data_IF_414057083844
#
_entry.id   IF_414057083844
#
_cell.length_a   1.000
_cell.length_b   1.000
_cell.length_c   1.000
_cell.angle_alpha   90.00
_cell.angle_beta   90.00
_cell.angle_gamma   90.00
#
_symmetry.space_group_name_H-M   'P 1'
#
loop_
_entity.id
_entity.type
_entity.pdbx_description
1 polymer ?
#
# COMPACT_ATOMS: atom_id res chain seq x y z
N UNK A 1 -31.71 28.81 70.06
CA UNK A 1 -31.36 28.30 68.87
C UNK A 1 -30.09 28.94 68.34
N UNK A 2 -28.75 28.46 68.03
CA UNK A 2 -28.34 28.95 66.76
C UNK A 2 -26.92 28.15 67.28
N UNK A 3 -27.35 26.97 67.20
CA UNK A 3 -26.26 26.00 66.98
C UNK A 3 -24.85 25.48 66.03
N UNK A 4 -23.97 26.20 65.95
CA UNK A 4 -22.90 25.86 65.58
C UNK A 4 -22.47 25.08 63.99
N UNK A 5 -22.56 26.32 63.10
CA UNK A 5 -21.81 26.14 61.68
C UNK A 5 -20.79 25.64 61.79
N UNK A 6 -19.84 25.95 62.71
CA UNK A 6 -18.26 25.85 62.95
C UNK A 6 -18.08 24.25 62.98
N UNK A 7 -18.84 23.31 63.77
CA UNK A 7 -18.70 22.31 64.19
C UNK A 7 -18.98 20.85 62.76
N UNK A 8 -20.42 21.52 62.27
CA UNK A 8 -20.46 21.26 61.04
C UNK A 8 -19.61 20.87 59.89
N UNK A 9 -18.93 22.04 59.88
CA UNK A 9 -17.78 22.47 58.81
C UNK A 9 -16.68 21.24 59.03
N UNK A 10 -16.31 21.28 60.72
CA UNK A 10 -15.42 20.62 61.01
C UNK A 10 -15.39 18.99 60.68
N UNK A 11 -16.66 18.62 61.04
CA UNK A 11 -17.09 17.23 60.64
C UNK A 11 -17.02 16.78 59.22
N UNK A 12 -17.21 18.06 57.88
CA UNK A 12 -17.52 17.51 56.53
C UNK A 12 -15.60 17.32 56.18
N UNK A 13 -14.72 17.91 56.99
CA UNK A 13 -13.33 17.45 56.20
C UNK A 13 -12.66 16.56 57.18
N UNK A 14 -13.58 15.79 58.40
CA UNK A 14 -12.99 14.52 58.74
C UNK A 14 -13.24 13.56 58.48
N UNK A 15 -14.41 13.50 57.56
CA UNK A 15 -15.04 12.46 56.76
C UNK A 15 -14.45 12.03 55.22
N UNK A 16 -13.87 12.84 54.91
CA UNK A 16 -13.33 12.07 53.62
C UNK A 16 -11.98 11.26 54.04
N UNK A 17 -12.36 9.71 53.78
CA UNK A 17 -12.15 8.74 53.64
C UNK A 17 -11.64 8.46 52.15
N UNK A 18 -10.19 9.31 51.60
CA UNK A 18 -10.34 8.99 50.63
C UNK A 18 -10.61 7.88 49.86
N UNK A 19 -11.56 7.89 48.57
CA UNK A 19 -12.14 7.29 47.67
C UNK A 19 -10.62 6.29 47.06
N UNK A 20 -10.90 4.97 47.07
CA UNK A 20 -9.58 4.45 46.10
C UNK A 20 -9.63 4.71 44.95
N UNK A 21 -8.30 5.70 44.30
CA UNK A 21 -8.22 5.96 43.32
C UNK A 21 -8.24 4.53 42.48
N UNK A 22 -9.11 5.49 41.30
CA UNK A 22 -9.61 4.37 40.24
C UNK A 22 -8.25 4.71 39.33
N UNK A 23 -7.39 3.52 39.24
CA UNK A 23 -5.99 3.46 38.27
C UNK A 23 -6.97 3.00 37.58
N UNK A 24 -7.29 4.58 36.58
CA UNK A 24 -7.39 4.38 35.30
C UNK A 24 -6.73 3.09 34.37
N UNK A 25 -7.26 2.03 34.15
CA UNK A 25 -6.52 0.94 33.47
C UNK A 25 -5.56 2.05 32.35
N UNK A 26 -4.19 1.77 32.46
CA UNK A 26 -3.93 2.37 31.06
C UNK A 26 -4.01 1.80 29.80
N UNK A 27 -4.40 2.44 28.90
CA UNK A 27 -4.33 1.70 27.84
C UNK A 27 -3.53 0.87 27.23
N UNK A 28 -3.28 -0.77 27.03
CA UNK A 28 -2.56 -1.00 26.69
C UNK A 28 -1.67 -0.36 25.57
N UNK A 29 0.04 -0.70 25.54
CA UNK A 29 0.71 0.37 24.24
C UNK A 29 0.26 -0.84 22.99
N UNK A 30 0.47 0.52 22.02
CA UNK A 30 0.31 -0.48 20.56
C UNK A 30 1.25 -1.78 20.64
N UNK A 31 2.37 -1.64 21.59
CA UNK A 31 3.45 -2.97 21.55
C UNK A 31 2.60 -4.70 21.94
N UNK A 32 1.71 -3.65 22.93
CA UNK A 32 1.09 -4.99 24.18
C UNK A 32 -0.30 -5.24 23.33
N UNK A 33 -0.62 -4.67 22.02
CA UNK A 33 -1.57 -4.47 21.80
C UNK A 33 -1.08 -5.33 20.15
N UNK A 34 -0.10 -5.67 19.27
CA UNK A 34 -0.03 -6.60 18.31
C UNK A 34 0.48 -7.84 19.14
N UNK A 35 0.81 -8.00 20.19
CA UNK A 35 1.28 -9.10 20.84
C UNK A 35 -0.30 -9.72 21.47
N UNK A 36 -1.55 -8.97 21.27
CA UNK A 36 -2.79 -9.48 21.94
C UNK A 36 -3.43 -10.20 20.48
N UNK A 37 -2.95 -9.42 19.54
CA UNK A 37 -4.11 -9.15 18.06
C UNK A 37 -3.25 -10.48 17.33
N UNK A 38 -2.41 -11.37 18.09
CA UNK A 38 -1.80 -12.68 17.15
C UNK A 38 -2.76 -13.77 16.27
N UNK A 39 -3.06 -14.07 17.22
CA UNK A 39 -4.90 -14.84 17.05
C UNK A 39 -5.50 -14.34 15.77
N UNK A 40 -5.66 -13.25 15.70
CA UNK A 40 -6.74 -12.31 14.77
C UNK A 40 -5.52 -12.14 13.46
N UNK A 41 -4.57 -11.91 13.50
CA UNK A 41 -3.22 -11.72 12.56
C UNK A 41 -3.47 -13.49 12.13
N UNK A 42 -3.22 -14.26 12.64
CA UNK A 42 -3.42 -15.70 11.77
C UNK A 42 -4.33 -15.71 11.12
N UNK A 43 -5.28 -15.33 11.60
CA UNK A 43 -6.99 -16.09 10.83
C UNK A 43 -6.70 -14.95 9.60
N UNK A 44 -6.92 -13.74 9.96
CA UNK A 44 -6.77 -13.22 8.47
C UNK A 44 -5.59 -13.32 7.77
N UNK A 45 -4.41 -14.01 7.87
CA UNK A 45 -3.33 -14.29 6.71
C UNK A 45 -3.91 -15.44 6.14
N UNK A 46 -3.53 -15.11 4.92
CA UNK A 46 -3.59 -15.98 3.61
C UNK A 46 -2.79 -17.15 4.01
N UNK A 47 -3.28 -18.69 3.54
CA UNK A 47 -3.10 -20.28 3.94
C UNK A 47 -1.50 -20.41 3.52
N UNK A 48 -1.13 -19.38 2.43
CA UNK A 48 0.58 -19.38 2.09
C UNK A 48 1.38 -18.35 2.39
N UNK A 49 0.68 -17.74 3.10
CA UNK A 49 1.77 -16.18 3.67
C UNK A 49 2.46 -16.72 5.32
N UNK A 50 3.89 -16.24 5.68
CA UNK A 50 4.26 -16.27 6.47
C UNK A 50 3.39 -16.15 7.51
N UNK A 51 3.67 -17.23 8.32
CA UNK A 51 2.70 -17.21 10.35
C UNK A 51 2.53 -15.71 11.21
N UNK A 52 1.88 -15.32 11.11
CA UNK A 52 1.71 -14.22 12.47
C UNK A 52 2.54 -13.79 13.46
N UNK A 53 3.26 -14.80 13.59
CA UNK A 53 4.50 -14.28 14.23
C UNK A 53 5.57 -13.11 13.90
N UNK A 54 5.77 -13.73 12.39
CA UNK A 54 6.68 -12.81 11.29
C UNK A 54 6.05 -11.06 11.23
N UNK A 55 4.62 -11.42 10.88
CA UNK A 55 3.66 -10.32 11.06
C UNK A 55 3.78 -9.13 12.01
N UNK A 56 3.66 -9.92 13.12
CA UNK A 56 3.70 -9.08 14.56
C UNK A 56 5.08 -8.51 14.63
N UNK A 57 6.58 -9.22 14.26
CA UNK A 57 7.65 -8.62 14.24
C UNK A 57 7.84 -7.74 13.59
N UNK A 58 7.17 -7.57 12.39
CA UNK A 58 7.90 -6.76 11.80
C UNK A 58 6.85 -5.52 11.80
N UNK A 59 5.73 -5.61 12.15
CA UNK A 59 4.86 -4.36 13.02
C UNK A 59 5.51 -3.41 14.12
N UNK A 60 5.85 -4.34 14.55
CA UNK A 60 6.78 -4.35 16.00
C UNK A 60 7.81 -3.19 15.62
N UNK A 61 8.76 -3.42 14.65
CA UNK A 61 10.08 -2.86 14.12
C UNK A 61 9.50 -1.84 13.72
N UNK A 62 8.33 -1.54 13.02
CA UNK A 62 7.83 -0.61 12.21
C UNK A 62 7.23 1.08 13.29
N UNK A 63 6.82 0.28 14.61
CA UNK A 63 6.44 1.13 15.78
C UNK A 63 7.91 1.96 16.14
N UNK A 64 9.17 1.66 16.17
CA UNK A 64 9.90 1.88 16.39
C UNK A 64 10.79 3.30 15.42
N UNK A 65 10.82 2.35 14.34
CA UNK A 65 11.46 2.85 13.01
C UNK A 65 10.91 4.08 11.85
N UNK A 66 9.01 4.25 12.44
CA UNK A 66 8.55 5.37 11.61
C UNK A 66 8.25 6.23 13.01
N UNK A 67 8.43 7.69 12.84
CA UNK A 67 7.65 8.83 13.57
C UNK A 67 6.49 8.63 13.80
N UNK A 68 6.37 8.99 14.93
CA UNK A 68 4.94 9.16 15.29
C UNK A 68 4.06 7.80 15.10
N UNK A 69 4.08 6.74 14.40
CA UNK A 69 3.81 5.67 14.20
C UNK A 69 3.33 4.77 15.66
N UNK A 70 4.04 4.81 16.74
CA UNK A 70 3.40 4.43 18.12
C UNK A 70 2.81 5.31 18.80
N UNK A 71 2.23 6.63 18.40
CA UNK A 71 1.34 7.55 19.08
C UNK A 71 -0.06 7.12 18.26
N UNK A 72 -0.09 6.63 16.97
CA UNK A 72 -1.41 6.78 16.65
C UNK A 72 -2.07 5.81 17.14
N UNK A 73 -3.83 6.51 17.33
CA UNK A 73 -5.07 5.58 17.69
C UNK A 73 -4.39 3.89 17.59
N UNK A 74 -5.27 3.08 18.38
CA UNK A 74 -5.26 1.45 18.38
C UNK A 74 -6.31 1.14 17.57
N UNK A 75 -7.03 1.76 16.84
CA UNK A 75 -8.09 1.91 16.24
C UNK A 75 -7.94 1.52 14.81
N UNK A 76 -7.15 2.86 14.34
CA UNK A 76 -6.40 2.83 12.64
C UNK A 76 -5.23 1.56 12.77
N UNK A 77 -4.16 1.59 13.52
CA UNK A 77 -3.76 0.35 13.45
C UNK A 77 -4.21 -0.76 13.31
N UNK A 78 -4.96 -1.23 14.40
CA UNK A 78 -5.51 -2.51 14.20
C UNK A 78 -5.90 -2.84 12.53
N UNK A 79 -6.94 -1.59 11.99
CA UNK A 79 -7.82 -1.79 11.01
C UNK A 79 -6.21 -2.08 10.04
N UNK A 80 -5.35 -0.77 9.95
CA UNK A 80 -4.52 -0.85 8.66
C UNK A 80 -3.68 -2.53 8.50
N UNK A 81 -3.41 -2.92 9.58
CA UNK A 81 -2.50 -4.22 10.02
C UNK A 81 -3.57 -5.52 9.88
N UNK A 82 -4.61 -5.04 9.85
CA UNK A 82 -5.09 -6.52 9.71
C UNK A 82 -5.95 -6.60 8.22
N UNK A 83 -5.63 -5.16 7.49
CA UNK A 83 -6.06 -5.11 5.98
C UNK A 83 -4.71 -5.64 5.21
N UNK A 84 -3.50 -5.29 5.67
CA UNK A 84 -2.46 -5.77 5.59
C UNK A 84 -1.97 -7.38 5.89
N UNK A 85 -2.47 -8.30 6.25
CA UNK A 85 -2.51 -9.31 6.97
C UNK A 85 -3.60 -10.24 6.05
N UNK A 86 -5.24 -9.82 5.67
CA UNK A 86 -5.91 -10.08 4.99
C UNK A 86 -5.70 -10.17 3.59
N UNK A 87 -4.39 -8.79 2.59
CA UNK A 87 -4.28 -9.03 1.58
C UNK A 87 -2.83 -9.71 1.50
N UNK A 88 -2.26 -10.20 2.43
CA UNK A 88 -1.13 -10.86 2.39
C UNK A 88 -0.06 -10.04 2.30
N UNK A 89 -0.47 -8.69 2.54
CA UNK A 89 1.03 -7.93 2.23
C UNK A 89 2.00 -7.71 3.65
N UNK A 90 3.03 -7.72 4.13
CA UNK A 90 3.78 -7.13 4.61
C UNK A 90 3.67 -5.75 4.91
N UNK A 91 3.60 -5.29 6.35
CA UNK A 91 3.71 -4.21 7.15
C UNK A 91 4.77 -3.69 7.41
N UNK A 92 5.17 -2.90 6.03
CA UNK A 92 6.46 -1.83 6.84
C UNK A 92 7.38 -1.81 4.85
N UNK A 93 8.25 -0.52 5.43
CA UNK A 93 8.75 -0.21 4.56
C UNK A 93 9.77 -0.63 3.36
N UNK A 94 10.52 -1.81 4.25
CA UNK A 94 11.40 -2.33 3.34
C UNK A 94 11.05 -3.46 2.92
N UNK A 95 10.02 -4.20 2.48
CA UNK A 95 9.83 -4.74 1.41
C UNK A 95 8.94 -3.92 0.56
N UNK A 96 8.44 -2.83 0.81
CA UNK A 96 8.11 -1.92 -0.25
C UNK A 96 6.05 -2.49 -0.65
N UNK A 97 5.63 -3.50 0.13
CA UNK A 97 4.47 -4.13 -0.27
C UNK A 97 3.66 -3.21 0.45
N UNK A 98 3.46 -2.74 1.77
CA UNK A 98 2.38 -2.06 2.35
C UNK A 98 3.72 -1.05 3.24
N UNK A 99 2.66 0.44 3.16
CA UNK A 99 3.65 1.15 4.02
C UNK A 99 2.10 1.98 5.38
N UNK A 100 2.67 1.59 6.76
CA UNK A 100 1.84 2.30 7.42
C UNK A 100 2.06 3.81 8.55
N UNK A 101 1.49 4.62 7.48
CA UNK A 101 1.91 6.04 7.98
C UNK A 101 0.98 7.01 8.70
N UNK A 102 1.64 7.27 9.60
CA UNK A 102 1.24 8.52 10.47
C UNK A 102 0.39 9.82 9.67
N UNK A 103 -0.72 9.98 9.85
CA UNK A 103 -1.71 10.66 9.80
C UNK A 103 -2.06 12.20 10.22
N UNK A 104 -2.02 12.85 10.74
CA UNK A 104 -2.26 13.90 11.85
C UNK A 104 -4.12 14.42 11.47
N UNK A 105 -5.16 13.54 12.52
CA UNK A 105 -6.46 14.12 12.34
C UNK A 105 -6.86 15.43 12.47
N UNK A 106 -7.11 16.45 12.23
CA UNK A 106 -7.40 17.72 12.87
C UNK A 106 -8.78 17.48 13.38
N UNK A 107 -9.82 16.75 13.70
CA UNK A 107 -11.00 16.30 13.69
C UNK A 107 -10.99 16.05 15.42
N UNK A 108 -9.93 14.92 15.58
CA UNK A 108 -9.67 14.15 16.58
C UNK A 108 -8.82 14.28 17.21
N UNK A 109 -8.03 15.22 17.04
CA UNK A 109 -6.39 15.67 17.34
C UNK A 109 -5.96 14.56 18.10
N UNK A 110 -5.56 13.71 17.01
CA UNK A 110 -4.49 12.23 17.18
C UNK A 110 -4.13 11.82 15.79
N UNK A 111 -3.15 11.35 15.81
CA UNK A 111 -2.45 10.48 15.08
C UNK A 111 -3.17 9.23 14.23
N UNK A 112 -3.20 8.80 13.41
CA UNK A 112 -3.99 7.82 12.62
C UNK A 112 -3.22 6.93 11.94
N UNK A 113 -3.26 6.01 11.68
CA UNK A 113 -2.70 4.82 10.43
C UNK A 113 -3.35 4.80 9.33
N UNK A 114 -2.46 5.71 8.05
CA UNK A 114 -3.20 5.23 6.64
C UNK A 114 -2.73 3.92 6.35
N UNK A 115 -2.58 3.57 5.74
CA UNK A 115 -2.46 2.08 4.99
C UNK A 115 -2.06 2.62 3.52
N UNK A 116 -0.81 2.84 3.12
CA UNK A 116 -0.37 3.04 1.41
C UNK A 116 -0.11 1.42 0.87
N UNK A 117 -0.64 1.01 -0.12
CA UNK A 117 -0.20 -0.08 -0.75
C UNK A 117 0.97 0.23 -1.65
N UNK A 118 2.27 -0.46 -1.53
CA UNK A 118 3.49 -0.35 -1.92
C UNK A 118 3.33 -1.16 -3.30
N UNK A 119 4.35 -0.39 -4.59
CA UNK A 119 4.26 -0.62 -5.64
C UNK A 119 4.11 -2.26 -5.93
N UNK A 120 5.66 -2.84 -5.32
CA UNK A 120 5.18 -3.99 -5.05
C UNK A 120 4.70 -5.05 -4.61
N UNK A 121 3.35 -4.97 -3.39
CA UNK A 121 2.96 -4.85 -2.81
C UNK A 121 1.31 -5.12 -4.21
N UNK A 122 1.56 -3.78 -5.11
CA UNK A 122 0.49 -4.14 -6.16
C UNK A 122 0.88 -5.33 -7.23
N UNK A 123 2.20 -5.18 -7.30
CA UNK A 123 2.69 -6.65 -8.25
C UNK A 123 2.41 -8.00 -7.92
N UNK A 124 2.76 -8.03 -6.67
CA UNK A 124 2.12 -9.31 -5.54
C UNK A 124 0.79 -9.68 -5.64
N UNK A 125 -0.10 -8.25 -5.75
CA UNK A 125 -1.79 -9.02 -5.55
C UNK A 125 -1.52 -9.38 -6.97
N UNK A 126 -0.97 -8.40 -8.12
CA UNK A 126 -1.32 -8.84 -9.53
C UNK A 126 -1.49 -10.19 -9.75
N UNK A 127 -0.44 -10.99 -9.35
CA UNK A 127 0.64 -12.57 -9.70
C UNK A 127 -0.16 -13.31 -8.85
N UNK A 128 -1.09 -12.83 -7.73
CA UNK A 128 -1.97 -13.75 -6.98
C UNK A 128 -3.17 -14.01 -7.59
N UNK A 129 -3.56 -12.93 -8.80
CA UNK A 129 -4.72 -13.36 -9.51
C UNK A 129 -4.64 -14.36 -10.27
N UNK A 130 -5.42 -15.48 -10.51
CA UNK A 130 -5.50 -16.56 -11.19
C UNK A 130 -5.72 -16.55 -12.59
N UNK A 131 -5.94 -15.27 -13.30
CA UNK A 131 -5.84 -14.81 -14.40
C UNK A 131 -4.76 -14.09 -15.19
N UNK A 132 -3.63 -13.86 -14.28
CA UNK A 132 -2.58 -13.45 -14.22
C UNK A 132 -1.44 -13.83 -15.28
N UNK A 133 -1.17 -12.98 -16.10
CA UNK A 133 -0.10 -13.84 -17.30
C UNK A 133 1.11 -12.65 -17.41
N UNK A 134 1.23 -11.49 -17.62
CA UNK A 134 1.88 -11.08 -17.86
C UNK A 134 2.11 -9.42 -17.33
N UNK A 135 3.22 -8.63 -16.93
CA UNK A 135 2.99 -7.12 -16.36
C UNK A 135 4.76 -6.67 -16.79
N UNK A 136 4.30 -5.72 -17.75
CA UNK A 136 5.03 -4.82 -17.93
C UNK A 136 5.35 -3.56 -18.29
N UNK A 137 6.52 -2.91 -18.06
CA UNK A 137 6.37 -1.64 -17.81
C UNK A 137 7.89 -1.25 -18.43
N UNK A 138 7.63 -0.02 -19.25
CA UNK A 138 8.71 1.05 -20.19
C UNK A 138 8.59 2.34 -19.88
N UNK A 139 9.90 2.78 -20.42
CA UNK A 139 9.64 4.28 -20.91
C UNK A 139 9.99 4.21 -22.15
N UNK A 140 9.67 5.10 -23.29
CA UNK A 140 9.20 5.66 -24.61
C UNK A 140 10.12 6.61 -24.56
N UNK A 141 11.36 6.60 -25.59
CA UNK A 141 12.12 7.88 -25.57
C UNK A 141 12.02 8.68 -27.23
N UNK A 142 12.07 9.35 -27.66
CA UNK A 142 12.05 10.45 -28.53
C UNK A 142 12.50 9.57 -29.82
N UNK A 143 13.59 8.56 -30.11
CA UNK A 143 13.90 8.13 -31.02
C UNK A 143 13.45 6.57 -31.56
N UNK A 144 12.28 6.36 -30.27
CA UNK A 144 11.81 4.90 -30.41
C UNK A 144 10.74 5.27 -31.37
N UNK A 145 9.70 4.18 -32.25
CA UNK A 145 9.28 3.60 -32.97
C UNK A 145 7.93 3.60 -32.00
N UNK A 146 6.72 4.48 -31.72
CA UNK A 146 5.98 4.18 -30.76
C UNK A 146 4.62 4.59 -31.30
N UNK A 147 3.79 3.26 -31.33
CA UNK A 147 1.78 3.68 -32.04
C UNK A 147 0.99 3.35 -30.96
N UNK A 148 0.17 3.88 -30.49
CA UNK A 148 -0.61 3.70 -29.79
C UNK A 148 -2.56 3.79 -30.11
N UNK A 149 -3.06 3.07 -29.64
CA UNK A 149 -4.75 2.98 -29.67
C UNK A 149 -5.03 2.65 -29.04
N UNK A 150 -6.49 3.18 -28.35
CA UNK A 150 -7.38 3.15 -27.48
C UNK A 150 -8.81 2.03 -27.96
N UNK A 151 -9.30 2.71 -29.07
CA UNK A 151 -9.98 1.80 -29.74
C UNK A 151 -11.14 1.24 -29.04
N UNK A 152 -12.11 -0.02 -29.97
CA UNK A 152 -12.82 -0.77 -29.77
C UNK A 152 -11.60 -2.16 -29.58
N UNK A 153 -10.56 -2.17 -30.26
CA UNK A 153 -9.36 -3.05 -30.56
C UNK A 153 -7.92 -2.46 -29.90
N UNK A 154 -7.38 -2.13 -28.61
CA UNK A 154 -6.74 -1.26 -28.42
C UNK A 154 -5.60 -2.34 -28.65
N UNK A 155 -4.50 -1.25 -29.51
CA UNK A 155 -3.20 -1.35 -30.37
C UNK A 155 -2.20 -0.68 -29.08
N UNK A 156 -1.04 -1.35 -29.29
CA UNK A 156 0.33 -0.67 -28.44
C UNK A 156 1.42 -1.79 -29.42
N UNK A 157 1.80 -0.83 -29.62
CA UNK A 157 3.46 -1.05 -30.41
C UNK A 157 4.51 -0.11 -30.08
N UNK A 158 5.54 -0.79 -29.54
CA UNK A 158 7.35 0.06 -28.83
C UNK A 158 8.03 -0.64 -29.44
N UNK A 159 9.12 -0.43 -30.46
CA UNK A 159 10.02 -0.72 -31.08
C UNK A 159 11.24 0.13 -30.41
N UNK A 160 11.90 -0.22 -29.13
CA UNK A 160 12.82 0.86 -28.52
C UNK A 160 14.34 1.19 -29.53
N UNK A 161 14.37 2.50 -30.02
CA UNK A 161 15.74 3.01 -30.69
C UNK A 161 16.92 2.53 -29.77
N UNK A 162 18.29 2.09 -30.10
CA UNK A 162 19.51 1.88 -29.80
C UNK A 162 20.22 2.55 -29.77
N UNK A 163 21.30 2.99 -28.04
CA UNK A 163 22.37 3.51 -28.61
C UNK A 163 22.27 4.67 -28.18
N UNK A 164 22.59 5.99 -29.21
CA UNK A 164 22.88 7.85 -29.03
C UNK A 164 21.65 7.81 -29.48
N UNK A 165 20.81 7.38 -30.29
CA UNK A 165 19.46 7.52 -30.82
C UNK A 165 18.47 7.02 -30.40
N UNK A 166 18.35 6.97 -28.80
CA UNK A 166 16.91 7.35 -27.97
C UNK A 166 16.75 8.51 -27.78
N UNK A 167 17.24 9.37 -27.48
CA UNK A 167 16.79 10.95 -26.77
C UNK A 167 16.28 10.82 -25.52
N UNK A 168 15.25 11.84 -25.54
CA UNK A 168 14.55 12.31 -24.14
C UNK A 168 13.38 11.46 -23.96
N UNK A 169 13.45 10.78 -22.74
CA UNK A 169 11.66 10.31 -22.43
C UNK A 169 10.46 11.05 -22.86
N UNK A 170 9.76 10.46 -23.49
CA UNK A 170 8.33 11.19 -24.15
C UNK A 170 7.15 11.14 -23.42
N UNK A 171 6.71 9.46 -23.50
CA UNK A 171 5.73 8.51 -22.83
C UNK A 171 5.96 7.38 -21.95
N UNK A 172 5.75 7.17 -20.82
CA UNK A 172 5.42 6.00 -19.81
C UNK A 172 4.59 5.10 -20.14
N UNK A 173 4.49 3.74 -20.10
CA UNK A 173 3.18 2.98 -20.33
C UNK A 173 3.53 1.60 -19.20
N UNK A 174 2.36 1.17 -19.04
CA UNK A 174 2.25 -0.15 -18.45
C UNK A 174 1.16 -0.94 -19.10
N UNK A 175 1.57 -2.46 -19.45
CA UNK A 175 0.70 -3.54 -19.88
C UNK A 175 -0.02 -4.49 -19.04
N UNK A 176 -0.53 -5.03 -18.69
CA UNK A 176 -1.17 -6.53 -18.26
C UNK A 176 -1.88 -7.24 -18.97
N UNK A 177 -1.33 -8.50 -19.02
CA UNK A 177 -1.90 -9.75 -19.96
C UNK A 177 -2.35 -10.87 -18.52
N UNK A 178 -3.48 -10.91 -19.44
CA UNK A 178 -4.53 -12.21 -18.79
C UNK A 178 -4.35 -13.37 -19.71
N UNK A 179 -4.83 -14.49 -19.06
CA UNK A 179 -4.80 -15.80 -19.27
C UNK A 179 -6.12 -16.47 -20.41
N UNK A 180 -7.40 -15.40 -20.21
CA UNK A 180 -8.12 -15.17 -20.93
C UNK A 180 -7.98 -14.09 -22.16
N UNK A 181 -6.97 -13.82 -22.91
CA UNK A 181 -6.92 -12.91 -23.89
C UNK A 181 -7.60 -11.33 -23.57
N UNK A 182 -7.36 -11.02 -21.69
CA UNK A 182 -7.44 -9.76 -21.59
C UNK A 182 -6.09 -8.71 -22.11
N UNK A 183 -5.78 -8.28 -22.95
CA UNK A 183 -4.91 -7.55 -22.33
C UNK A 183 -5.06 -5.97 -22.16
N UNK A 184 -4.57 -5.19 -20.78
CA UNK A 184 -4.91 -3.83 -20.66
C UNK A 184 -3.31 -3.27 -20.76
N UNK A 185 -3.65 -2.15 -20.98
CA UNK A 185 -2.37 -1.12 -21.07
C UNK A 185 -2.80 0.51 -20.79
N UNK A 186 -1.82 1.21 -20.00
CA UNK A 186 -2.18 2.63 -19.99
C UNK A 186 -1.00 3.26 -20.49
N UNK A 187 -1.34 4.38 -21.04
CA UNK A 187 -0.15 5.37 -22.00
C UNK A 187 -0.29 6.58 -20.86
N UNK A 188 1.02 6.86 -20.25
CA UNK A 188 1.05 8.57 -20.33
C UNK A 188 2.23 9.53 -20.47
N UNK A 189 1.55 10.20 -20.79
CA UNK A 189 3.34 11.56 -21.86
C UNK A 189 3.53 12.04 -20.48
N UNK A 190 4.64 12.54 -20.52
CA UNK A 190 5.69 13.48 -19.64
C UNK A 190 4.63 14.20 -19.02
N UNK A 191 3.92 15.51 -19.43
CA UNK A 191 2.64 16.25 -19.10
C UNK A 191 1.99 15.57 -18.06
N UNK A 192 1.44 14.45 -18.18
CA UNK A 192 0.32 13.49 -17.21
C UNK A 192 1.26 13.04 -16.12
N UNK A 193 2.41 12.73 -16.45
CA UNK A 193 3.37 12.27 -15.44
C UNK A 193 3.97 13.34 -14.38
N UNK A 194 4.17 14.44 -14.63
CA UNK A 194 4.20 15.70 -14.13
C UNK A 194 2.92 16.46 -13.36
N UNK A 195 1.79 16.34 -13.97
CA UNK A 195 0.19 16.59 -13.19
C UNK A 195 0.09 15.55 -12.04
N UNK A 196 0.70 14.58 -12.42
CA UNK A 196 0.43 13.76 -11.45
C UNK A 196 1.80 13.95 -9.84
N UNK A 197 2.55 14.26 -10.27
CA UNK A 197 3.77 14.55 -9.60
C UNK A 197 3.56 15.71 -8.53
N UNK A 198 3.38 16.63 -9.63
CA UNK A 198 2.83 18.07 -9.02
C UNK A 198 1.57 17.73 -7.52
N UNK A 199 0.80 16.93 -7.35
CA UNK A 199 -0.58 16.30 -6.87
C UNK A 199 0.11 15.71 -5.40
N UNK A 200 1.62 15.27 -5.68
CA UNK A 200 2.20 14.32 -4.33
C UNK A 200 2.90 15.59 -3.28
N UNK A 201 2.73 14.90 -2.19
CA UNK A 201 3.18 15.64 -1.22
C UNK A 201 4.93 15.68 -0.92
N UNK A 202 5.61 14.41 -2.12
CA UNK A 202 6.97 14.17 -2.15
C UNK A 202 7.42 14.95 -3.53
N UNK A 203 6.45 15.73 -4.41
CA UNK A 203 6.82 16.06 -5.75
C UNK A 203 8.35 16.47 -5.51
N UNK A 204 9.20 17.45 -4.85
CA UNK A 204 10.51 17.96 -4.91
C UNK A 204 11.25 16.89 -3.76
N UNK A 205 11.09 15.84 -3.63
CA UNK A 205 12.04 15.29 -2.78
C UNK A 205 12.07 13.48 -2.68
N UNK A 206 13.12 13.11 -2.62
CA UNK A 206 12.98 11.60 -2.81
C UNK A 206 13.23 11.08 -4.28
N UNK A 207 12.40 10.09 -4.63
CA UNK A 207 13.01 9.07 -5.47
C UNK A 207 12.27 10.23 -6.53
N UNK A 208 11.42 11.27 -6.74
CA UNK A 208 11.11 11.86 -7.91
C UNK A 208 12.62 12.97 -8.55
N UNK A 209 13.71 13.27 -7.78
CA UNK A 209 14.34 13.55 -7.90
C UNK A 209 15.66 12.84 -8.48
N UNK A 210 15.60 11.73 -7.68
CA UNK A 210 17.16 10.68 -8.33
C UNK A 210 16.40 9.65 -9.06
N UNK A 211 14.96 9.50 -9.33
CA UNK A 211 14.96 8.17 -10.50
C UNK A 211 13.67 8.31 -10.54
N UNK A 212 13.81 9.37 -11.55
CA UNK A 212 12.46 10.17 -11.79
C UNK A 212 11.67 8.75 -13.15
N UNK A 213 12.57 8.25 -14.05
CA UNK A 213 11.58 7.05 -14.69
C UNK A 213 11.28 6.05 -14.19
N UNK A 214 12.00 5.47 -12.92
CA UNK A 214 11.12 4.72 -12.02
C UNK A 214 9.73 5.02 -11.05
N UNK A 215 9.91 6.06 -10.70
CA UNK A 215 8.42 7.01 -10.53
C UNK A 215 7.57 7.12 -11.47
N UNK A 216 7.44 7.33 -12.84
CA UNK A 216 6.87 7.49 -14.14
C UNK A 216 6.14 5.89 -14.43
N UNK A 217 7.53 4.78 -14.21
CA UNK A 217 6.85 3.88 -14.50
C UNK A 217 5.79 3.20 -13.36
N UNK A 218 6.23 3.71 -12.16
CA UNK A 218 5.58 3.29 -11.39
C UNK A 218 3.76 3.67 -11.19
N UNK A 219 3.98 4.86 -11.16
CA UNK A 219 2.71 5.89 -11.88
C UNK A 219 1.77 5.20 -12.72
N UNK A 220 2.56 4.50 -13.87
CA UNK A 220 1.65 3.98 -15.18
C UNK A 220 1.14 2.92 -14.45
N UNK A 221 1.82 1.87 -13.25
CA UNK A 221 1.21 0.46 -12.81
C UNK A 221 0.19 0.84 -12.08
N UNK A 222 0.17 2.21 -11.39
CA UNK A 222 -1.14 2.23 -10.20
C UNK A 222 -1.95 3.17 -11.14
N UNK A 223 -2.07 3.40 -12.02
CA UNK A 223 -3.08 3.47 -13.39
C UNK A 223 -3.50 2.24 -13.59
N UNK A 224 -2.97 1.53 -14.27
CA UNK A 224 -3.58 0.05 -14.87
C UNK A 224 -4.02 -0.87 -14.06
N UNK A 225 -3.90 -0.38 -12.22
CA UNK A 225 -4.15 -1.32 -11.21
C UNK A 225 -5.96 -0.85 -11.30
N UNK A 226 -6.01 0.18 -11.76
CA UNK A 226 -7.56 0.68 -11.31
C UNK A 226 -8.28 0.11 -12.17
N UNK A 227 -8.26 -0.53 -14.05
CA UNK A 227 -8.17 -1.09 -15.15
C UNK A 227 -8.57 -2.39 -14.94
N UNK A 228 -7.77 -2.88 -13.91
CA UNK A 228 -7.48 -4.59 -13.98
C UNK A 228 -8.97 -5.40 -13.55
N UNK A 229 -9.37 -6.38 -14.06
CA UNK A 229 -10.44 -7.43 -13.17
C UNK A 229 -10.01 -7.59 -11.84
N UNK A 230 -11.05 -7.10 -10.83
CA UNK A 230 -10.70 -6.91 -9.54
C UNK A 230 -10.77 -8.44 -9.19
N UNK A 231 -9.81 -9.50 -8.76
CA UNK A 231 -10.26 -10.14 -7.49
C UNK A 231 -10.75 -9.31 -6.39
N UNK A 232 -11.80 -10.61 -5.41
CA UNK A 232 -11.69 -9.82 -4.23
C UNK A 232 -10.70 -9.21 -3.07
N UNK A 233 -9.57 -9.36 -3.18
CA UNK A 233 -8.26 -9.16 -3.22
C UNK A 233 -7.91 -8.24 -3.40
N UNK A 234 -7.77 -7.84 -4.60
CA UNK A 234 -7.07 -6.65 -5.87
C UNK A 234 -8.54 -5.14 -5.43
N UNK A 235 -9.74 -6.00 -5.30
CA UNK A 235 -10.90 -4.57 -4.96
C UNK A 235 -10.64 -4.31 -3.43
N UNK A 236 -10.45 -5.00 -2.68
CA UNK A 236 -9.82 -4.70 -1.15
C UNK A 236 -8.59 -3.75 -1.19
N UNK A 237 -8.02 -3.97 -1.84
CA UNK A 237 -6.23 -3.27 -2.04
C UNK A 237 -6.99 -1.90 -2.68
N UNK A 238 -7.87 -2.18 -3.36
CA UNK A 238 -7.83 -0.58 -4.26
C UNK A 238 -8.68 0.26 -3.21
N UNK A 239 -9.38 -0.44 -2.27
CA UNK A 239 -10.64 0.49 -1.32
C UNK A 239 -10.47 0.96 -0.12
N UNK A 240 -8.72 0.40 0.55
CA UNK A 240 -8.50 0.56 1.70
C UNK A 240 -7.09 1.47 1.27
N UNK A 241 -6.53 1.27 -0.24
CA UNK A 241 -5.01 2.17 -0.18
C UNK A 241 -5.17 3.69 0.01
N UNK A 242 -4.69 4.30 0.60
CA UNK A 242 -4.40 6.28 0.84
C UNK A 242 -5.78 6.14 1.49
N UNK A 243 -6.71 5.17 2.59
CA UNK A 243 -7.40 5.81 3.93
C UNK A 243 -7.10 5.23 4.97
N UNK A 244 -7.86 5.55 6.16
CA UNK A 244 -7.86 5.08 7.40
C UNK A 244 -8.89 4.18 8.06
N UNK A 245 -8.87 2.91 8.02
CA UNK A 245 -9.54 1.88 8.48
C UNK A 245 -9.42 1.80 10.23
N UNK A 246 -11.03 1.85 10.51
CA UNK A 246 -10.69 1.63 12.04
C UNK A 246 -11.56 0.84 12.66
N UNK A 247 -12.39 0.13 12.27
CA UNK A 247 -13.09 -1.10 12.24
C UNK A 247 -11.77 -2.28 12.03
N UNK A 248 -11.04 -3.18 12.93
CA UNK A 248 -10.04 -4.23 12.91
C UNK A 248 -11.16 -5.48 12.41
N UNK A 249 -12.72 -5.85 12.20
CA UNK A 249 -12.91 -6.66 12.15
C UNK A 249 -13.15 -7.41 10.67
N UNK A 250 -12.92 -8.68 10.75
CA UNK A 250 -13.12 -9.40 8.87
C UNK A 250 -13.99 -8.90 8.06
N UNK A 251 -15.38 -8.01 9.31
CA UNK A 251 -16.60 -7.33 8.38
C UNK A 251 -16.21 -5.87 8.02
N UNK A 252 -15.45 -5.25 8.42
CA UNK A 252 -14.84 -4.04 7.98
C UNK A 252 -13.97 -3.89 6.97
N UNK A 253 -13.22 -5.03 6.46
CA UNK A 253 -12.72 -5.23 5.27
C UNK A 253 -13.45 -5.08 3.85
N UNK A 254 -14.53 -5.13 3.88
CA UNK A 254 -15.39 -4.90 2.67
C UNK A 254 -16.14 -3.49 2.36
N UNK A 255 -15.96 -2.70 3.62
CA UNK A 255 -15.85 -1.38 3.39
C UNK A 255 -14.50 -0.36 2.85
N UNK A 256 -15.28 0.47 2.06
CA UNK A 256 -13.95 1.27 2.08
C UNK A 256 -13.44 1.97 3.24
N UNK A 257 -12.20 2.46 3.64
CA UNK A 257 -11.41 3.63 5.05
C UNK A 257 -11.81 4.59 4.33
N UNK A 258 -11.86 5.16 5.48
CA UNK A 258 -12.39 6.97 5.53
C UNK A 258 -11.59 7.86 4.94
N UNK A 259 -11.71 7.91 3.72
CA UNK A 259 -10.25 9.25 3.55
C UNK A 259 -10.31 10.37 4.35
N UNK A 260 -8.87 10.77 5.27
CA UNK A 260 -8.33 11.70 6.02
C UNK A 260 -8.02 13.12 5.07
N UNK A 261 -8.39 14.47 5.48
CA UNK A 261 -7.60 15.72 4.93
C UNK A 261 -6.27 15.66 6.22
N UNK A 262 -5.89 14.57 6.17
CA UNK A 262 -4.27 14.72 7.34
C UNK A 262 -2.75 15.60 6.72
N UNK A 263 -2.66 16.43 7.29
CA UNK A 263 -0.98 16.16 7.35
C UNK A 263 0.14 14.63 7.45
N UNK A 264 1.06 14.11 6.18
CA UNK A 264 1.78 13.50 6.68
C UNK A 264 2.84 13.69 7.64
N UNK A 265 3.49 13.08 8.46
CA UNK A 265 4.54 13.38 9.70
C UNK A 265 6.02 12.50 8.18
N UNK A 266 6.55 13.37 7.69
CA UNK A 266 7.54 13.28 7.11
C UNK A 266 8.68 12.60 7.42
N UNK A 267 8.75 11.35 6.89
CA UNK A 267 9.57 10.61 7.18
C UNK A 267 11.21 10.94 6.59
N UNK A 268 12.02 10.92 6.78
CA UNK A 268 13.49 10.68 6.64
C UNK A 268 13.40 10.04 5.21
N UNK A 269 13.71 10.61 4.33
CA UNK A 269 14.07 9.71 3.22
C UNK A 269 15.38 8.81 3.43
N UNK A 270 15.14 7.17 3.84
CA UNK A 270 16.62 6.51 3.72
C UNK A 270 17.16 6.54 2.69
N UNK A 271 18.30 6.58 2.94
CA UNK A 271 19.51 6.31 2.25
C UNK A 271 19.97 5.03 2.44
N UNK A 272 19.72 4.37 1.17
CA UNK A 272 20.45 3.00 1.44
C UNK A 272 18.70 1.97 1.56
N UNK A 273 18.68 1.48 0.34
CA UNK A 273 19.52 0.14 -0.30
C UNK A 273 19.16 0.24 -1.20
N UNK A 274 19.68 -0.61 -2.63
CA UNK A 274 19.48 -1.25 -3.54
C UNK A 274 17.84 -0.92 -3.50
N UNK A 275 16.92 -0.27 -4.51
CA UNK A 275 15.78 -0.81 -5.37
C UNK A 275 16.06 -1.52 -6.12
N UNK A 276 15.82 -2.50 -6.40
CA UNK A 276 15.87 -3.16 -7.53
C UNK A 276 15.40 -2.85 -8.35
N UNK A 277 16.47 -2.13 -9.64
CA UNK A 277 16.03 -1.10 -10.80
C UNK A 277 15.40 -2.55 -11.40
N UNK A 278 14.24 -1.71 -12.51
CA UNK A 278 13.49 -2.87 -13.28
C UNK A 278 14.37 -3.83 -14.70
N UNK A 279 15.74 -3.43 -14.52
CA UNK A 279 17.00 -4.33 -14.63
C UNK A 279 16.86 -5.54 -14.14
N UNK A 280 16.57 -5.87 -12.67
CA UNK A 280 16.73 -7.21 -11.93
C UNK A 280 15.41 -7.68 -11.36
N UNK A 281 14.61 -7.91 -12.90
CA UNK A 281 13.81 -9.16 -12.96
C UNK A 281 14.70 -10.03 -13.13
N UNK A 282 14.66 -11.15 -12.48
CA UNK A 282 15.77 -12.35 -12.35
C UNK A 282 15.26 -13.25 -13.64
N UNK A 283 16.73 -13.20 -14.76
CA UNK A 283 16.85 -14.09 -16.09
C UNK A 283 15.89 -15.20 -16.24
N UNK A 284 15.67 -15.87 -14.67
CA UNK A 284 14.73 -17.06 -14.63
C UNK A 284 13.22 -16.79 -15.08
N UNK A 285 12.68 -15.60 -15.03
CA UNK A 285 11.09 -15.06 -15.73
C UNK A 285 11.81 -14.86 -17.17
N UNK A 286 12.70 -14.92 -17.73
CA UNK A 286 12.39 -14.44 -19.10
C UNK A 286 12.79 -15.42 -20.16
N UNK A 287 12.25 -16.44 -20.14
CA UNK A 287 11.64 -17.45 -20.56
C UNK A 287 11.46 -18.69 -20.19
N UNK A 288 10.14 -18.53 -20.62
CA UNK A 288 9.07 -20.47 -20.74
C UNK A 288 8.83 -19.78 -22.20
N UNK A 289 8.78 -21.26 -22.83
CA UNK A 289 8.90 -21.78 -24.31
C UNK A 289 7.82 -21.17 -24.70
N UNK A 290 7.50 -20.65 -25.90
CA UNK A 290 6.48 -20.24 -26.78
C UNK A 290 5.55 -21.84 -26.64
N UNK A 291 4.19 -21.23 -26.34
CA UNK A 291 3.07 -22.04 -26.75
C UNK A 291 2.70 -23.11 -27.87
N UNK A 292 3.61 -24.28 -27.51
CA UNK A 292 3.73 -25.51 -29.02
C UNK A 292 2.01 -25.21 -30.06
N UNK A 293 2.12 -24.93 -30.83
CA UNK A 293 0.86 -24.66 -31.93
C UNK A 293 0.15 -25.82 -31.97
N UNK A 294 -1.08 -25.94 -31.78
CA UNK A 294 -1.66 -27.00 -32.09
C UNK A 294 -1.60 -27.22 -33.24
N UNK A 295 -0.97 -28.08 -34.06
CA UNK A 295 -1.34 -28.68 -35.16
C UNK A 295 -2.53 -29.49 -35.37
N UNK A 296 -3.30 -28.65 -36.24
CA UNK A 296 -4.58 -29.26 -36.42
C UNK A 296 -4.28 -29.66 -37.92
N UNK A 297 -3.94 -31.26 -38.74
CA UNK A 297 -4.00 -31.49 -39.18
C UNK A 297 -4.95 -32.98 -39.29
N UNK A 298 -5.95 -33.00 -40.01
CA UNK A 298 -6.83 -33.75 -40.73
C UNK A 298 -6.22 -35.44 -40.66
N UNK A 299 -7.47 -36.27 -40.16
CA UNK A 299 -7.40 -37.35 -40.54
C UNK A 299 -8.20 -38.00 -41.40
N UNK A 300 -8.54 -37.79 -42.56
CA UNK A 300 -9.24 -38.44 -43.46
C UNK A 300 -8.85 -39.24 -44.45
N UNK A 301 -8.98 -40.90 -44.47
CA UNK A 301 -8.81 -41.46 -45.03
C UNK A 301 -7.15 -42.56 -44.57
#
# INVERSE_FOLDING_TARGET
>A
MSTNLAERVANKRAGRTAAPAHRAAQQPTLVQFVQRMRPEIERALPAHVGGADRIARIALTELRRVEHLAECTQESFAGALMTCSALGLEPGGVSGEAYLLPFWNKKIRAYEVQLVIGYQGMIKLFWQHPLAAGLDTHTVCEGDEFEYEYGLAPVLRHKPARGSAKGAPTHYYAVARLANSGNTFVVLDVDDIEAIRKRSKAKDFGPWATDYDAMARKTCVRQLFKLLPKSAELARAVAHDETVRRDPSPEGLDTPGDYIEGEVVRQPAEQGDEQTSVEDVPAEFAGWPEAAESDTADTTQ
#
